data_IF_655412546441
#
_entry.id   IF_655412546441
#
_cell.length_a   1.000
_cell.length_b   1.000
_cell.length_c   1.000
_cell.angle_alpha   90.00
_cell.angle_beta   90.00
_cell.angle_gamma   90.00
#
_symmetry.space_group_name_H-M   'P 1'
#
loop_
_entity.id
_entity.type
_entity.pdbx_description
1 polymer ?
#
# COMPACT_ATOMS: atom_id res chain seq x y z
N UNK A 1 8.76 -22.32 1.21
CA UNK A 1 8.94 -20.64 1.89
C UNK A 1 8.03 -21.17 2.34
N UNK A 2 8.67 -20.36 3.99
CA UNK A 2 8.01 -20.04 5.13
C UNK A 2 8.61 -19.15 5.53
N UNK A 3 6.89 -17.90 6.17
CA UNK A 3 7.74 -16.71 6.65
C UNK A 3 7.21 -17.00 8.00
N UNK A 4 8.00 -17.06 9.30
CA UNK A 4 7.77 -17.93 10.39
C UNK A 4 8.53 -16.50 11.99
N UNK A 5 6.96 -15.99 12.29
CA UNK A 5 7.49 -15.33 13.46
C UNK A 5 7.61 -15.91 14.70
N UNK A 6 9.13 -15.96 15.23
CA UNK A 6 9.39 -16.63 15.80
C UNK A 6 10.87 -16.05 17.27
N UNK A 7 10.99 -16.94 17.97
CA UNK A 7 12.07 -16.24 18.41
C UNK A 7 13.28 -16.26 18.04
N UNK A 8 14.59 -15.91 18.39
CA UNK A 8 16.12 -15.40 17.85
C UNK A 8 16.55 -16.94 17.42
N UNK A 9 17.58 -16.49 16.58
CA UNK A 9 18.84 -17.87 16.35
C UNK A 9 20.15 -17.50 16.61
N UNK A 10 20.14 -16.44 16.99
CA UNK A 10 21.85 -15.99 17.59
C UNK A 10 20.96 -15.54 19.02
N UNK A 11 21.94 -15.26 19.82
CA UNK A 11 22.49 -14.04 20.67
C UNK A 11 22.57 -12.70 20.59
N UNK A 12 22.63 -12.44 18.75
CA UNK A 12 22.99 -11.28 18.48
C UNK A 12 21.94 -10.71 18.39
N UNK A 13 20.70 -11.60 17.77
CA UNK A 13 19.69 -11.12 17.00
C UNK A 13 18.55 -10.44 18.18
N UNK A 14 19.49 -9.80 19.37
CA UNK A 14 18.61 -9.25 20.61
C UNK A 14 20.17 -7.96 20.94
N UNK A 15 19.59 -6.97 20.73
CA UNK A 15 20.15 -6.11 21.51
C UNK A 15 19.57 -5.07 22.34
N UNK A 16 19.67 -5.37 23.74
CA UNK A 16 19.08 -4.69 24.58
C UNK A 16 18.21 -5.97 25.48
N UNK A 17 17.58 -5.38 26.58
CA UNK A 17 16.74 -6.59 27.41
C UNK A 17 17.02 -7.63 27.87
N UNK A 18 16.29 -8.51 28.06
CA UNK A 18 16.55 -9.86 28.81
C UNK A 18 17.81 -10.43 27.33
N UNK A 19 19.11 -11.33 28.33
CA UNK A 19 19.90 -12.40 27.52
C UNK A 19 19.09 -13.31 26.86
N UNK A 20 19.47 -13.80 25.59
CA UNK A 20 18.78 -14.33 25.00
C UNK A 20 19.65 -16.08 25.64
N UNK A 21 18.44 -17.23 25.68
CA UNK A 21 18.88 -18.15 26.80
C UNK A 21 19.36 -19.40 25.61
N UNK A 22 20.53 -19.91 25.72
CA UNK A 22 20.80 -21.39 24.02
C UNK A 22 20.17 -22.14 24.18
N UNK A 23 19.34 -22.52 25.26
CA UNK A 23 18.15 -23.55 24.94
C UNK A 23 17.01 -23.43 23.79
N UNK A 24 16.38 -21.39 23.98
CA UNK A 24 15.50 -21.23 23.05
C UNK A 24 15.95 -20.71 21.53
N UNK A 25 17.44 -20.79 21.76
CA UNK A 25 17.91 -21.20 20.42
C UNK A 25 17.92 -22.71 19.37
N UNK A 26 18.49 -23.22 20.55
CA UNK A 26 18.84 -24.93 20.60
C UNK A 26 17.29 -25.58 19.98
N UNK A 27 16.57 -24.99 20.33
CA UNK A 27 14.89 -25.64 20.11
C UNK A 27 14.55 -25.27 18.86
N UNK A 28 14.53 -23.96 18.44
CA UNK A 28 14.24 -23.43 16.91
C UNK A 28 15.41 -24.04 15.98
N UNK A 29 16.35 -24.19 16.23
CA UNK A 29 17.16 -24.34 15.07
C UNK A 29 17.19 -25.93 14.96
N UNK A 30 16.68 -26.77 16.27
CA UNK A 30 16.64 -28.30 15.75
C UNK A 30 15.39 -28.23 14.46
N UNK A 31 14.38 -27.59 14.99
CA UNK A 31 12.93 -27.53 14.50
C UNK A 31 13.24 -26.92 12.75
N UNK A 32 14.20 -26.30 12.01
CA UNK A 32 14.96 -25.93 11.27
C UNK A 32 15.64 -27.34 10.86
N UNK A 33 16.51 -27.84 11.31
CA UNK A 33 17.11 -29.03 10.75
C UNK A 33 16.39 -30.25 10.55
N UNK A 34 15.56 -30.43 11.45
CA UNK A 34 14.57 -31.17 11.14
C UNK A 34 13.73 -31.32 10.05
N UNK A 35 12.78 -29.57 10.05
CA UNK A 35 12.61 -29.20 8.32
C UNK A 35 13.35 -29.34 6.91
N UNK A 36 14.39 -29.37 7.22
CA UNK A 36 15.44 -28.86 6.11
C UNK A 36 15.14 -27.74 5.90
N UNK A 37 15.31 -26.82 6.22
CA UNK A 37 15.13 -25.34 6.15
C UNK A 37 16.38 -24.65 6.32
N UNK A 38 16.81 -23.14 5.20
CA UNK A 38 17.69 -22.92 5.21
C UNK A 38 17.28 -21.53 4.98
N UNK A 39 18.01 -20.33 5.78
CA UNK A 39 17.82 -18.98 5.68
C UNK A 39 18.18 -18.46 4.19
N UNK A 40 16.39 -17.88 3.96
CA UNK A 40 16.89 -16.96 2.60
C UNK A 40 17.64 -15.84 3.00
N UNK A 41 18.76 -15.70 1.46
CA UNK A 41 19.67 -14.61 1.45
C UNK A 41 18.20 -13.13 1.33
N UNK A 42 19.03 -12.27 1.99
CA UNK A 42 18.38 -11.14 3.11
C UNK A 42 19.24 -9.82 2.36
N UNK A 43 18.69 -8.58 2.32
CA UNK A 43 18.66 -7.25 2.68
C UNK A 43 18.11 -6.42 3.45
N UNK A 44 18.67 -5.05 3.69
CA UNK A 44 17.54 -3.97 4.39
C UNK A 44 17.99 -4.62 5.74
N UNK A 45 17.24 -3.97 6.70
CA UNK A 45 17.16 -3.84 8.44
C UNK A 45 17.74 -5.53 8.59
N UNK A 46 18.32 -5.03 9.71
CA UNK A 46 18.75 -6.69 10.50
C UNK A 46 17.91 -6.71 11.48
N UNK A 47 17.37 -6.17 12.07
CA UNK A 47 16.48 -6.22 13.51
C UNK A 47 14.76 -6.01 12.47
N UNK A 48 14.17 -6.67 12.88
CA UNK A 48 12.85 -7.19 12.17
C UNK A 48 11.30 -6.30 13.19
N UNK A 49 12.18 -5.97 14.04
CA UNK A 49 11.54 -5.91 15.51
C UNK A 49 11.79 -4.92 16.55
N UNK A 50 11.00 -3.84 16.85
CA UNK A 50 11.83 -3.38 18.36
C UNK A 50 10.44 -2.37 19.26
N UNK A 51 10.70 -2.17 20.23
CA UNK A 51 9.93 -1.54 21.10
C UNK A 51 10.13 0.19 20.83
N UNK A 52 9.50 1.19 19.97
CA UNK A 52 10.12 2.10 19.89
C UNK A 52 9.51 3.09 20.56
N UNK A 53 8.67 2.80 22.17
CA UNK A 53 8.14 3.69 22.63
C UNK A 53 8.60 3.92 24.13
N UNK A 54 9.74 3.14 24.14
CA UNK A 54 10.48 3.03 25.45
C UNK A 54 12.15 3.05 25.25
N UNK A 55 12.78 4.27 26.38
CA UNK A 55 13.70 4.77 26.27
C UNK A 55 14.78 4.00 26.33
N UNK A 56 14.95 2.93 26.95
CA UNK A 56 15.62 1.77 26.82
C UNK A 56 14.79 0.63 25.94
N UNK A 57 14.91 1.25 24.23
CA UNK A 57 14.71 0.35 23.12
C UNK A 57 15.39 -1.06 23.12
N UNK A 58 14.71 -2.17 23.17
CA UNK A 58 15.38 -3.44 22.67
C UNK A 58 14.97 -3.50 21.31
N UNK A 59 15.76 -4.56 20.83
CA UNK A 59 15.95 -4.33 18.56
C UNK A 59 15.59 -6.12 19.12
N UNK A 60 15.03 -7.15 18.04
CA UNK A 60 15.25 -8.33 17.81
C UNK A 60 14.87 -8.55 16.66
N UNK A 61 15.34 -9.78 15.73
CA UNK A 61 15.39 -10.21 14.14
C UNK A 61 14.18 -11.69 15.07
N UNK A 62 12.66 -11.13 14.84
CA UNK A 62 12.00 -12.15 14.99
C UNK A 62 11.32 -12.52 14.10
N UNK A 63 11.66 -12.05 12.83
CA UNK A 63 10.55 -12.44 11.64
C UNK A 63 11.65 -12.94 10.33
N UNK A 64 11.46 -14.26 9.85
CA UNK A 64 13.23 -15.07 9.52
C UNK A 64 12.19 -15.47 7.99
N UNK A 65 12.51 -15.52 7.06
CA UNK A 65 12.60 -16.19 5.90
C UNK A 65 13.14 -17.32 5.59
N UNK A 66 12.80 -18.35 5.27
CA UNK A 66 13.70 -19.84 5.25
C UNK A 66 13.14 -20.61 3.96
N UNK A 67 13.37 -21.07 2.89
CA UNK A 67 13.51 -21.67 1.71
C UNK A 67 13.95 -23.17 2.26
N UNK A 68 13.21 -24.39 1.61
CA UNK A 68 14.21 -25.44 1.56
C UNK A 68 14.99 -25.99 0.21
N UNK A 69 15.56 -26.65 0.07
CA UNK A 69 16.51 -27.34 -1.00
C UNK A 69 16.11 -27.32 -2.40
N UNK A 70 14.91 -28.21 -2.36
CA UNK A 70 14.12 -27.87 -3.59
C UNK A 70 13.66 -26.68 -4.33
N UNK A 71 13.00 -25.68 -3.27
CA UNK A 71 12.65 -24.95 -4.24
C UNK A 71 13.73 -23.32 -4.07
N UNK A 72 14.96 -23.91 -3.54
CA UNK A 72 15.92 -22.58 -3.58
C UNK A 72 16.15 -23.41 -5.13
N UNK A 73 16.17 -24.84 -5.66
CA UNK A 73 16.79 -24.71 -6.89
C UNK A 73 15.72 -24.66 -8.01
N UNK A 74 14.15 -24.66 -7.74
CA UNK A 74 13.28 -24.06 -8.67
C UNK A 74 13.50 -22.76 -8.41
N UNK A 75 13.62 -21.89 -7.49
CA UNK A 75 13.77 -20.36 -7.50
C UNK A 75 15.27 -19.26 -7.50
N UNK A 76 15.96 -20.02 -8.38
CA UNK A 76 17.60 -18.89 -8.79
C UNK A 76 17.33 -17.96 -8.40
N UNK A 77 17.93 -17.10 -7.29
CA UNK A 77 17.77 -15.81 -6.78
C UNK A 77 16.61 -14.99 -6.34
N UNK A 78 15.75 -16.10 -5.15
CA UNK A 78 15.07 -15.88 -4.62
C UNK A 78 15.67 -15.43 -3.46
N UNK A 79 15.24 -13.73 -2.62
CA UNK A 79 15.62 -12.65 -1.75
C UNK A 79 14.67 -12.05 -1.09
N UNK A 80 14.81 -12.13 0.59
CA UNK A 80 14.04 -11.49 1.31
C UNK A 80 14.54 -9.91 1.46
N UNK A 81 13.79 -9.09 1.12
CA UNK A 81 13.68 -7.69 1.68
C UNK A 81 12.97 -7.32 2.84
N UNK A 82 14.18 -6.85 3.89
CA UNK A 82 13.31 -6.05 5.32
C UNK A 82 13.27 -4.32 5.21
N UNK A 83 12.22 -3.84 4.78
CA UNK A 83 12.18 -2.81 4.67
C UNK A 83 11.77 -1.84 6.04
N UNK A 84 11.83 -0.62 6.05
CA UNK A 84 12.28 0.05 7.27
C UNK A 84 10.40 0.34 8.14
N UNK A 85 10.31 0.50 9.25
CA UNK A 85 9.47 -0.50 9.81
C UNK A 85 8.50 1.09 9.68
N UNK A 86 8.81 2.10 9.55
CA UNK A 86 8.16 3.52 9.30
C UNK A 86 7.27 3.42 10.32
N UNK A 87 5.65 3.60 10.88
CA UNK A 87 5.22 3.78 11.72
C UNK A 87 4.68 2.28 12.85
N UNK A 88 5.34 1.18 12.12
CA UNK A 88 4.98 -0.22 12.49
C UNK A 88 6.05 -0.28 13.88
N UNK A 89 5.84 -1.64 14.67
CA UNK A 89 7.24 -2.04 15.46
C UNK A 89 7.54 -3.33 14.89
N UNK A 90 6.85 -3.61 13.92
CA UNK A 90 7.60 -4.84 13.01
C UNK A 90 7.98 -4.05 11.40
N UNK A 91 9.56 -4.70 11.29
CA UNK A 91 9.64 -3.82 9.60
C UNK A 91 9.06 -5.18 8.68
N UNK A 92 8.74 -4.73 7.59
CA UNK A 92 7.70 -5.53 6.32
C UNK A 92 8.30 -5.89 5.76
N UNK A 93 8.40 -7.46 5.13
CA UNK A 93 9.25 -7.98 4.50
C UNK A 93 8.73 -8.49 3.13
N UNK A 94 9.51 -7.68 2.30
CA UNK A 94 9.31 -8.10 0.99
C UNK A 94 10.28 -9.43 0.22
N UNK A 95 9.70 -10.30 -0.32
CA UNK A 95 10.13 -11.83 -0.86
C UNK A 95 10.14 -11.48 -2.35
N UNK A 96 11.18 -11.18 -3.56
CA UNK A 96 11.58 -10.93 -4.47
C UNK A 96 12.04 -11.95 -5.05
N UNK A 97 10.94 -12.74 -6.07
CA UNK A 97 11.78 -13.76 -6.88
C UNK A 97 12.37 -12.80 -8.25
N UNK A 98 13.49 -13.47 -8.60
CA UNK A 98 14.19 -12.98 -9.92
C UNK A 98 13.46 -13.75 -11.10
N UNK A 99 12.50 -15.03 -10.80
CA UNK A 99 11.88 -15.48 -12.00
C UNK A 99 11.10 -13.87 -12.77
N UNK A 100 11.65 -13.39 -13.94
CA UNK A 100 10.59 -12.64 -14.90
C UNK A 100 9.21 -13.16 -14.94
N UNK A 101 8.37 -13.19 -14.14
CA UNK A 101 7.48 -13.36 -13.93
C UNK A 101 6.34 -12.82 -15.23
N UNK A 102 5.57 -13.40 -16.00
CA UNK A 102 5.44 -13.13 -17.26
C UNK A 102 4.43 -11.78 -16.41
N UNK A 103 4.26 -10.41 -17.06
CA UNK A 103 3.32 -10.02 -16.32
C UNK A 103 2.07 -10.01 -16.56
N UNK A 104 1.36 -10.84 -15.44
CA UNK A 104 0.16 -11.14 -15.20
C UNK A 104 -0.91 -10.41 -15.82
N UNK A 105 -1.78 -10.15 -16.42
CA UNK A 105 -2.62 -9.23 -17.27
C UNK A 105 -3.82 -9.29 -15.97
N UNK A 106 -3.99 -8.33 -15.03
CA UNK A 106 -4.58 -7.85 -13.55
C UNK A 106 -5.82 -7.72 -14.23
N UNK A 107 -6.59 -8.53 -13.29
CA UNK A 107 -8.17 -8.72 -13.82
C UNK A 107 -8.70 -7.58 -13.67
N UNK A 108 -9.69 -7.21 -14.51
CA UNK A 108 -10.37 -5.77 -14.75
C UNK A 108 -11.10 -5.68 -13.37
N UNK A 109 -10.87 -4.58 -12.62
CA UNK A 109 -11.87 -4.47 -11.35
C UNK A 109 -12.36 -2.99 -11.68
N UNK A 110 -13.69 -2.67 -11.33
CA UNK A 110 -14.47 -1.49 -11.13
C UNK A 110 -14.08 -0.68 -10.57
N UNK A 111 -13.88 1.09 -10.94
CA UNK A 111 -13.26 1.47 -9.48
C UNK A 111 -14.59 2.84 -9.03
N UNK A 112 -14.89 2.86 -8.02
CA UNK A 112 -15.98 3.66 -7.69
C UNK A 112 -16.06 5.47 -7.99
N UNK A 113 -14.52 5.66 -7.95
CA UNK A 113 -14.07 6.77 -8.51
C UNK A 113 -14.33 7.54 -9.86
N UNK A 114 -14.85 6.39 -10.89
CA UNK A 114 -15.35 6.80 -12.11
C UNK A 114 -16.48 7.25 -12.01
N UNK A 115 -17.37 6.77 -11.21
CA UNK A 115 -18.76 7.75 -10.89
C UNK A 115 -19.08 9.21 -11.05
N UNK A 116 -17.88 9.43 -10.43
CA UNK A 116 -17.79 10.97 -10.48
C UNK A 116 -17.24 11.68 -11.76
N UNK A 117 -16.78 11.00 -12.79
CA UNK A 117 -16.34 12.10 -13.96
C UNK A 117 -17.79 12.20 -14.85
N UNK A 118 -18.06 13.41 -15.34
CA UNK A 118 -19.69 13.44 -16.45
C UNK A 118 -19.21 12.78 -16.68
N UNK A 119 -18.23 12.12 -17.82
CA UNK A 119 -18.47 11.57 -19.15
C UNK A 119 -18.99 10.21 -18.58
N UNK A 120 -18.77 9.65 -17.52
CA UNK A 120 -19.18 8.30 -17.20
C UNK A 120 -20.51 7.85 -17.46
N UNK A 121 -21.52 9.14 -17.35
CA UNK A 121 -22.58 9.03 -17.47
C UNK A 121 -23.53 8.95 -18.78
N UNK A 122 -22.25 9.24 -20.10
CA UNK A 122 -22.75 8.53 -21.37
C UNK A 122 -21.89 7.65 -21.72
N UNK A 123 -21.17 6.87 -20.89
CA UNK A 123 -20.38 5.49 -21.05
C UNK A 123 -21.86 5.07 -21.36
N UNK A 124 -22.42 4.31 -20.55
CA UNK A 124 -24.19 3.67 -20.85
C UNK A 124 -24.99 3.74 -22.04
N UNK A 125 -24.17 4.58 -23.55
CA UNK A 125 -25.32 4.99 -24.14
C UNK A 125 -24.58 5.15 -25.22
N UNK A 126 -23.61 4.72 -25.55
CA UNK A 126 -22.44 4.45 -26.60
C UNK A 126 -22.22 3.26 -26.82
N UNK A 127 -22.85 2.89 -27.88
CA UNK A 127 -22.92 1.38 -29.08
C UNK A 127 -24.02 0.36 -28.45
N UNK A 128 -25.06 0.16 -27.89
CA UNK A 128 -25.69 -1.01 -27.79
C UNK A 128 -26.45 -1.49 -28.35
N UNK A 129 -26.56 -1.20 -29.85
CA UNK A 129 -27.23 -1.44 -30.56
C UNK A 129 -26.05 -3.27 -31.25
N UNK A 130 -26.96 -4.49 -30.91
CA UNK A 130 -26.07 -5.39 -31.17
C UNK A 130 -26.95 -6.52 -31.54
N UNK A 131 -26.93 -6.90 -31.93
CA UNK A 131 -27.64 -8.62 -32.82
C UNK A 131 -27.08 -9.72 -32.05
N UNK A 132 -28.00 -10.68 -32.42
CA UNK A 132 -27.56 -12.09 -31.59
C UNK A 132 -27.97 -12.64 -30.15
N UNK A 133 -27.76 -13.85 -29.78
CA UNK A 133 -28.50 -14.03 -28.32
C UNK A 133 -28.50 -13.45 -27.08
N UNK A 134 -29.28 -13.50 -26.32
CA UNK A 134 -28.87 -12.58 -25.01
C UNK A 134 -27.75 -12.66 -24.29
N UNK A 135 -27.20 -13.85 -24.21
CA UNK A 135 -25.41 -14.34 -23.56
C UNK A 135 -24.86 -13.37 -24.12
N UNK A 136 -24.68 -13.41 -25.90
CA UNK A 136 -23.87 -12.70 -26.19
C UNK A 136 -23.94 -10.86 -26.56
N UNK A 137 -25.09 -10.69 -26.65
CA UNK A 137 -25.01 -9.35 -25.58
C UNK A 137 -24.85 -8.59 -24.66
N UNK A 138 -25.00 -9.59 -23.75
CA UNK A 138 -24.35 -9.05 -22.41
C UNK A 138 -22.58 -9.08 -22.23
N UNK A 139 -22.34 -10.33 -23.01
CA UNK A 139 -21.35 -10.32 -23.12
C UNK A 139 -20.38 -9.09 -23.76
N UNK A 140 -20.82 -8.77 -24.86
CA UNK A 140 -20.27 -7.66 -26.02
C UNK A 140 -20.46 -6.67 -25.11
N UNK A 141 -21.87 -6.31 -24.31
CA UNK A 141 -21.70 -4.83 -23.75
C UNK A 141 -20.83 -4.84 -22.46
N UNK A 142 -20.36 -5.37 -21.39
CA UNK A 142 -19.18 -5.65 -20.68
C UNK A 142 -18.32 -5.83 -21.43
N UNK A 143 -17.80 -5.95 -22.42
CA UNK A 143 -16.48 -6.13 -23.27
C UNK A 143 -16.53 -4.74 -23.87
N UNK A 144 -16.92 -4.06 -24.39
CA UNK A 144 -17.31 -2.32 -24.98
C UNK A 144 -17.05 -1.42 -23.21
N UNK A 145 -17.91 -1.56 -22.38
CA UNK A 145 -17.83 -1.00 -20.84
C UNK A 145 -16.53 -1.03 -19.95
N UNK A 146 -16.04 -1.94 -19.92
CA UNK A 146 -14.43 -2.40 -20.30
C UNK A 146 -13.42 -1.23 -21.02
N UNK A 147 -13.73 -1.95 -21.89
CA UNK A 147 -12.66 -0.88 -23.21
C UNK A 147 -12.64 0.62 -22.87
N UNK A 148 -13.90 1.06 -22.42
CA UNK A 148 -14.31 3.07 -22.70
C UNK A 148 -14.08 2.87 -21.03
N UNK A 149 -14.38 2.29 -19.91
CA UNK A 149 -13.86 2.50 -18.63
C UNK A 149 -12.15 2.72 -18.90
N UNK A 150 -11.21 2.02 -19.08
CA UNK A 150 -10.02 1.53 -19.06
C UNK A 150 -9.70 2.98 -19.65
N UNK A 151 -10.00 3.30 -20.90
CA UNK A 151 -9.99 4.63 -21.64
C UNK A 151 -9.97 6.17 -20.66
N UNK A 152 -11.25 5.90 -20.08
CA UNK A 152 -11.43 6.92 -19.20
C UNK A 152 -10.72 7.01 -18.02
N UNK A 153 -9.75 5.66 -17.55
CA UNK A 153 -8.85 5.89 -15.92
C UNK A 153 -7.90 6.30 -16.93
N UNK A 154 -7.21 6.05 -17.61
CA UNK A 154 -5.97 6.28 -19.01
C UNK A 154 -5.64 7.75 -18.93
N UNK A 155 -6.81 8.33 -19.15
CA UNK A 155 -6.88 9.85 -19.24
C UNK A 155 -7.39 10.57 -18.18
N UNK A 156 -7.65 10.10 -16.76
CA UNK A 156 -8.13 11.19 -16.34
C UNK A 156 -7.95 10.77 -14.81
N UNK A 157 -7.33 9.80 -14.84
CA UNK A 157 -7.24 9.09 -13.42
C UNK A 157 -5.97 8.53 -13.08
N UNK A 158 -5.14 8.25 -14.27
CA UNK A 158 -3.70 7.41 -13.93
C UNK A 158 -2.52 8.30 -13.01
N UNK A 159 -2.82 9.34 -12.94
CA UNK A 159 -1.93 10.06 -12.03
C UNK A 159 -2.71 11.28 -11.10
N UNK A 160 -3.60 10.57 -10.37
CA UNK A 160 -4.34 11.41 -9.40
C UNK A 160 -4.00 11.29 -8.27
N UNK A 161 -2.85 10.39 -7.70
CA UNK A 161 -1.80 10.62 -6.57
C UNK A 161 -1.18 11.36 -6.63
N UNK A 162 -0.46 11.80 -8.10
CA UNK A 162 0.45 12.84 -8.39
C UNK A 162 -0.33 14.05 -7.98
N UNK A 163 -1.31 14.05 -8.88
CA UNK A 163 -1.78 15.67 -8.74
C UNK A 163 -2.71 16.00 -7.65
N UNK A 164 -3.40 15.12 -6.79
CA UNK A 164 -3.55 15.39 -5.64
C UNK A 164 -2.34 15.69 -4.45
N UNK A 165 -0.96 15.34 -4.71
CA UNK A 165 0.29 15.71 -3.73
C UNK A 165 0.62 16.52 -4.11
N UNK A 166 0.61 17.49 -5.67
CA UNK A 166 1.05 18.58 -5.96
C UNK A 166 -0.05 19.78 -5.58
N UNK A 167 -1.66 19.52 -5.51
CA UNK A 167 -2.37 20.05 -5.05
C UNK A 167 -1.98 20.63 -3.45
N UNK A 168 -1.92 19.58 -3.03
CA UNK A 168 -1.56 19.67 -1.48
C UNK A 168 -0.67 20.77 -1.24
N UNK A 169 0.83 20.20 -2.21
CA UNK A 169 2.16 20.96 -1.59
C UNK A 169 1.68 22.64 -2.12
N UNK A 170 0.84 23.12 -3.04
CA UNK A 170 -0.15 23.84 -3.74
C UNK A 170 -0.49 25.09 -2.82
N UNK A 171 -1.65 24.02 -2.11
CA UNK A 171 -2.26 24.56 -0.78
C UNK A 171 -1.74 25.78 0.39
N UNK A 172 -0.21 24.28 0.73
CA UNK A 172 0.41 24.66 1.58
C UNK A 172 1.29 25.85 1.00
N UNK A 173 2.05 26.37 0.15
CA UNK A 173 2.55 27.21 -0.25
C UNK A 173 1.51 28.37 -0.24
N UNK A 174 0.54 28.22 -0.54
CA UNK A 174 -0.11 29.88 -0.41
C UNK A 174 -0.72 30.21 0.71
N UNK A 175 -1.04 28.76 1.69
CA UNK A 175 -0.90 29.41 3.36
C UNK A 175 0.35 30.04 3.76
N UNK A 176 1.20 29.68 3.56
CA UNK A 176 2.26 29.78 3.68
C UNK A 176 2.52 31.50 3.48
N UNK A 177 2.57 31.71 2.11
CA UNK A 177 2.51 33.24 1.49
C UNK A 177 1.02 34.29 2.58
N UNK A 178 -0.06 33.55 2.69
CA UNK A 178 -0.47 34.12 3.37
C UNK A 178 -0.14 34.68 4.85
N UNK A 179 0.23 33.62 5.59
CA UNK A 179 0.99 33.85 6.81
C UNK A 179 2.28 35.32 6.77
N UNK A 180 2.79 35.70 6.15
CA UNK A 180 3.89 36.95 5.42
C UNK A 180 2.72 38.02 4.63
N UNK A 181 1.85 37.97 4.37
CA UNK A 181 0.50 38.70 3.95
C UNK A 181 -0.90 38.20 4.04
N UNK A 182 -1.41 38.20 5.40
CA UNK A 182 -2.89 38.26 5.50
C UNK A 182 -4.08 38.81 4.16
N UNK A 183 -3.97 39.84 4.37
CA UNK A 183 -4.74 40.39 3.56
C UNK A 183 -4.86 40.60 1.95
N UNK A 184 -3.65 39.78 1.65
CA UNK A 184 -3.88 39.57 0.13
C UNK A 184 -5.33 38.68 -0.45
N UNK A 185 -6.13 40.16 -1.11
CA UNK A 185 -7.12 39.14 -1.78
C UNK A 185 -6.53 38.57 -3.01
N UNK A 186 -5.60 38.18 -3.67
CA UNK A 186 -5.32 37.29 -4.10
C UNK A 186 -5.05 35.98 -3.99
N UNK A 187 -4.23 35.63 -2.64
CA UNK A 187 -3.84 34.90 -2.30
C UNK A 187 -5.25 33.93 -1.46
N UNK A 188 -6.01 34.67 -1.05
CA UNK A 188 -7.13 34.43 -0.12
C UNK A 188 -8.00 33.89 -1.14
N UNK A 189 -7.91 34.23 -2.53
CA UNK A 189 -9.13 33.64 -3.45
C UNK A 189 -8.43 31.92 -4.08
N UNK A 190 -7.00 32.17 -4.10
CA UNK A 190 -6.02 31.23 -5.03
C UNK A 190 -6.79 29.85 -3.96
N UNK A 191 -6.26 30.24 -2.29
CA UNK A 191 -6.32 29.30 -1.22
C UNK A 191 -7.75 28.63 -1.25
N UNK A 192 -9.09 29.62 -1.54
CA UNK A 192 -10.22 28.74 -1.89
C UNK A 192 -10.60 28.13 -3.27
N UNK A 193 -9.63 28.45 -4.46
CA UNK A 193 -9.97 27.78 -5.18
C UNK A 193 -9.16 26.72 -5.54
N UNK A 194 -7.81 26.67 -4.98
CA UNK A 194 -6.97 25.51 -4.83
C UNK A 194 -7.74 24.42 -3.87
N UNK A 195 -8.19 24.68 -2.83
CA UNK A 195 -8.70 24.18 -1.53
C UNK A 195 -9.37 23.56 -2.00
N UNK A 196 -10.70 23.71 -2.61
CA UNK A 196 -11.62 22.99 -3.44
C UNK A 196 -11.14 22.22 -4.29
N UNK A 197 -10.11 22.38 -5.39
CA UNK A 197 -9.81 21.06 -5.98
C UNK A 197 -8.97 20.43 -5.43
N UNK A 198 -8.42 20.79 -4.69
CA UNK A 198 -7.67 19.40 -3.60
C UNK A 198 -8.91 18.55 -3.18
N UNK A 199 -9.66 19.01 -2.42
CA UNK A 199 -10.85 18.95 -1.65
C UNK A 199 -11.86 17.56 -2.41
N UNK A 200 -11.88 18.08 -4.01
CA UNK A 200 -12.94 17.28 -4.79
C UNK A 200 -11.87 15.90 -5.66
N UNK A 201 -10.30 16.01 -5.34
CA UNK A 201 -9.74 15.47 -5.85
C UNK A 201 -8.66 14.39 -4.91
N UNK A 202 -8.83 14.74 -3.30
CA UNK A 202 -8.37 13.56 -2.29
C UNK A 202 -9.93 12.99 -2.21
N UNK A 203 -10.92 13.60 -2.40
CA UNK A 203 -11.88 12.50 -2.31
C UNK A 203 -11.75 11.10 -3.16
N UNK A 204 -11.94 11.30 -4.03
CA UNK A 204 -11.33 10.66 -5.80
C UNK A 204 -10.37 9.27 -5.09
N UNK A 205 -9.23 9.80 -4.45
CA UNK A 205 -8.35 8.70 -4.35
C UNK A 205 -8.77 8.07 -2.73
N UNK A 206 -9.58 9.35 -1.78
CA UNK A 206 -10.20 7.78 -0.66
C UNK A 206 -11.63 6.99 -1.00
N UNK A 207 -12.34 7.31 -2.00
CA UNK A 207 -13.09 6.37 -2.81
C UNK A 207 -12.27 5.04 -3.42
N UNK A 208 -10.76 5.37 -4.15
CA UNK A 208 -10.16 4.25 -4.44
C UNK A 208 -9.63 3.20 -3.13
N UNK A 209 -9.39 3.93 -1.92
CA UNK A 209 -8.56 3.61 -1.07
C UNK A 209 -9.73 2.66 -0.73
N UNK A 210 -10.88 3.33 0.14
CA UNK A 210 -11.68 2.76 0.70
C UNK A 210 -12.41 1.50 0.19
N UNK A 211 -12.73 1.35 -1.23
CA UNK A 211 -12.60 -0.22 -2.37
C UNK A 211 -11.38 -0.92 -2.38
N UNK A 212 -10.49 -0.39 -1.79
CA UNK A 212 -9.78 -1.67 -1.94
C UNK A 212 -9.45 -2.19 -0.66
N UNK A 213 -9.30 -1.22 0.45
CA UNK A 213 -9.38 -1.62 1.45
C UNK A 213 -10.53 -2.92 2.15
N UNK A 214 -11.39 -2.67 1.03
CA UNK A 214 -12.55 -3.03 1.65
C UNK A 214 -13.02 -3.04 2.96
N UNK A 215 -12.83 -1.30 3.03
CA UNK A 215 -13.40 -0.62 4.58
C UNK A 215 -14.35 -0.33 4.38
N UNK A 216 -15.60 -1.09 4.38
CA UNK A 216 -17.16 -0.46 4.24
C UNK A 216 -17.01 0.21 5.55
N UNK A 217 -16.21 0.21 6.81
CA UNK A 217 -16.24 0.26 7.93
C UNK A 217 -16.07 1.82 8.29
N UNK A 218 -15.31 2.44 7.41
CA UNK A 218 -15.08 3.69 7.37
C UNK A 218 -15.93 4.98 7.42
N UNK A 219 -17.42 3.97 7.32
CA UNK A 219 -18.44 5.10 7.26
C UNK A 219 -19.11 5.69 8.50
N UNK A 220 -18.14 5.80 9.59
CA UNK A 220 -18.52 6.41 11.25
C UNK A 220 -17.55 7.18 11.36
N UNK A 221 -16.45 8.10 10.25
CA UNK A 221 -15.68 8.92 11.24
C UNK A 221 -15.26 9.99 9.87
N UNK A 222 -15.96 11.12 9.67
CA UNK A 222 -15.41 12.48 9.24
C UNK A 222 -16.54 13.60 9.51
N UNK A 223 -17.38 12.98 10.61
CA UNK A 223 -18.40 14.44 10.87
C UNK A 223 -17.86 14.53 12.28
N UNK A 224 -16.30 14.52 12.48
CA UNK A 224 -16.16 15.35 13.50
C UNK A 224 -14.76 16.02 13.43
N UNK A 225 -14.48 17.60 13.19
CA UNK A 225 -13.37 18.48 13.31
C UNK A 225 -12.74 19.10 14.18
N UNK A 226 -12.69 17.50 15.14
CA UNK A 226 -11.98 17.93 16.60
C UNK A 226 -10.59 16.46 17.22
N UNK A 227 -10.25 15.94 16.00
CA UNK A 227 -9.64 15.14 16.50
C UNK A 227 -8.16 14.76 15.48
N UNK A 228 -7.33 16.14 15.77
CA UNK A 228 -5.94 16.55 15.14
C UNK A 228 -4.65 17.14 16.26
N UNK A 229 -4.79 16.59 17.43
CA UNK A 229 -3.92 17.46 18.23
C UNK A 229 -3.45 16.04 19.00
N UNK A 230 -2.30 15.33 19.16
CA UNK A 230 -1.62 14.50 20.09
C UNK A 230 -0.70 13.19 19.10
N UNK A 231 0.60 13.95 18.66
CA UNK A 231 1.91 13.37 18.45
C UNK A 231 2.53 13.51 19.42
N UNK A 232 2.87 13.12 20.52
CA UNK A 232 4.07 13.01 21.14
C UNK A 232 4.99 12.03 20.62
#
# INVERSE_FOLDING_TARGET
MAVLNGDVLHSEDRLGGNPVTLAKVAEFQEWLDVCVLEEMASTGSTYTWNDKWKHNRVYSKLDWVFINGERSDEMPGCRAHFMHEGGSAHNPIHVSLLADKPKHKRPFKYCNMWNAHPQFKDIPTLGWQMEGCQIYKVVMKMKGLKQTLRRLHVQYFSNLNREVNSLRQKVKTVQEQLQVNPMCLLLLKEEKEVGREFKRESYLVEMLLAQRSKATWLELGDDNTNFSYRMC
#
